data_IF_166246397890
#
_entry.id   IF_166246397890
#
_cell.length_a   1.000
_cell.length_b   1.000
_cell.length_c   1.000
_cell.angle_alpha   90.00
_cell.angle_beta   90.00
_cell.angle_gamma   90.00
#
_symmetry.space_group_name_H-M   'P 1'
#
loop_
_entity.id
_entity.type
_entity.pdbx_description
1 polymer ?
#
# COMPACT_ATOMS: atom_id res chain seq x y z
N UNK A 1 0.88 -21.65 9.83
CA UNK A 1 1.61 -20.37 9.12
C UNK A 1 2.48 -20.43 10.74
N UNK A 2 3.68 -20.32 10.41
CA UNK A 2 4.94 -19.97 11.36
C UNK A 2 5.41 -18.58 10.86
N UNK A 3 5.08 -17.60 11.34
CA UNK A 3 6.30 -16.73 11.11
C UNK A 3 7.36 -16.50 11.96
N UNK A 4 8.57 -17.12 11.19
CA UNK A 4 9.46 -16.68 11.94
C UNK A 4 10.57 -15.64 11.81
N UNK A 5 10.50 -14.58 12.75
CA UNK A 5 11.73 -13.89 12.04
C UNK A 5 12.90 -14.29 13.38
N UNK A 6 14.02 -14.75 11.88
CA UNK A 6 15.08 -15.26 12.69
C UNK A 6 16.35 -15.32 11.42
N UNK A 7 17.59 -14.93 11.73
CA UNK A 7 18.61 -15.43 11.00
C UNK A 7 18.45 -16.95 10.10
N UNK A 8 18.26 -16.96 9.09
CA UNK A 8 18.04 -18.12 8.28
C UNK A 8 18.70 -19.62 8.55
N UNK A 9 20.19 -19.95 9.21
CA UNK A 9 20.50 -20.65 9.80
C UNK A 9 19.73 -21.25 10.78
N UNK A 10 19.30 -20.14 11.40
CA UNK A 10 18.52 -20.52 12.83
C UNK A 10 16.74 -21.68 12.75
N UNK A 11 16.33 -20.69 11.37
CA UNK A 11 15.41 -21.39 11.39
C UNK A 11 15.46 -23.02 10.46
N UNK A 12 16.37 -23.18 9.71
CA UNK A 12 16.97 -24.43 9.43
C UNK A 12 17.04 -25.64 10.34
N UNK A 13 17.80 -25.29 11.23
CA UNK A 13 18.26 -25.81 12.34
C UNK A 13 17.12 -26.47 12.96
N UNK A 14 16.12 -25.14 13.31
CA UNK A 14 14.63 -25.62 14.75
C UNK A 14 13.71 -26.59 13.20
N UNK A 15 13.81 -27.04 11.79
CA UNK A 15 12.76 -27.52 10.93
C UNK A 15 13.94 -29.15 11.15
N UNK A 16 15.00 -29.23 11.29
CA UNK A 16 15.61 -30.62 10.97
C UNK A 16 15.10 -31.05 12.86
N UNK A 17 15.50 -30.34 13.63
CA UNK A 17 15.13 -30.67 15.06
C UNK A 17 14.03 -31.30 15.43
N UNK A 18 12.93 -31.33 14.40
CA UNK A 18 11.16 -31.36 14.22
C UNK A 18 11.21 -32.55 13.28
N UNK A 19 12.09 -33.51 12.49
CA UNK A 19 11.47 -34.68 11.72
C UNK A 19 10.95 -34.00 9.87
N UNK A 20 11.04 -32.73 10.20
CA UNK A 20 10.38 -32.06 8.72
C UNK A 20 10.90 -32.56 7.83
N UNK A 21 10.93 -32.95 6.89
CA UNK A 21 11.43 -32.86 5.46
C UNK A 21 11.72 -31.50 4.42
N UNK A 22 12.43 -31.07 4.50
CA UNK A 22 12.34 -29.71 3.82
C UNK A 22 12.85 -30.24 2.25
N UNK A 23 12.00 -30.30 2.09
CA UNK A 23 11.37 -29.73 0.54
C UNK A 23 12.03 -29.27 -1.17
N UNK A 24 12.58 -28.37 -0.26
CA UNK A 24 13.47 -27.50 -1.18
C UNK A 24 14.55 -26.69 -0.73
N UNK A 25 16.19 -26.61 -0.27
CA UNK A 25 16.88 -25.56 0.17
C UNK A 25 17.86 -25.40 -1.27
N UNK A 26 17.57 -24.27 -1.86
CA UNK A 26 18.50 -23.29 -2.68
C UNK A 26 19.83 -22.81 -1.54
N UNK A 27 20.66 -22.52 -1.93
CA UNK A 27 22.09 -22.33 -1.48
C UNK A 27 22.20 -21.02 -0.84
N UNK A 28 22.49 -20.58 0.35
CA UNK A 28 22.43 -19.20 0.90
C UNK A 28 24.12 -18.69 0.52
N UNK A 29 24.25 -17.44 -0.20
CA UNK A 29 25.68 -16.87 -0.24
C UNK A 29 25.37 -15.73 0.60
N UNK A 30 25.93 -15.31 1.68
CA UNK A 30 25.73 -13.61 1.84
C UNK A 30 27.00 -12.67 0.57
N UNK A 31 26.34 -11.93 0.44
CA UNK A 31 27.17 -11.33 -0.43
C UNK A 31 27.44 -9.87 -0.08
N UNK A 32 28.28 -9.33 0.50
CA UNK A 32 29.08 -8.21 0.47
C UNK A 32 29.52 -7.39 -0.60
N UNK A 33 28.66 -6.91 -1.21
CA UNK A 33 29.16 -6.01 -2.56
C UNK A 33 28.73 -6.21 -3.54
N UNK A 34 27.36 -4.89 -4.59
CA UNK A 34 27.39 -4.56 -5.42
C UNK A 34 27.54 -5.54 -7.16
N UNK A 35 26.85 -5.80 -7.67
CA UNK A 35 27.19 -6.10 -9.14
C UNK A 35 26.03 -7.55 -9.99
N UNK A 36 26.00 -8.20 -8.86
CA UNK A 36 25.43 -9.52 -9.83
C UNK A 36 24.38 -9.98 -8.38
N UNK A 37 23.19 -10.13 -8.94
CA UNK A 37 22.02 -10.29 -8.61
C UNK A 37 21.44 -11.85 -8.27
N UNK A 38 22.20 -12.71 -7.61
CA UNK A 38 21.90 -14.08 -7.36
C UNK A 38 20.61 -14.11 -6.37
N UNK A 39 20.08 -14.86 -6.69
CA UNK A 39 18.59 -15.19 -6.61
C UNK A 39 18.34 -15.16 -4.65
N UNK A 40 17.61 -14.57 -4.16
CA UNK A 40 18.11 -14.80 -2.74
C UNK A 40 16.36 -16.20 -2.57
N UNK A 41 16.34 -17.21 -1.86
CA UNK A 41 15.28 -18.17 -1.52
C UNK A 41 14.83 -17.29 -0.52
N UNK A 42 14.15 -16.64 -0.24
CA UNK A 42 13.23 -15.87 0.60
C UNK A 42 12.14 -16.94 1.30
N UNK A 43 11.78 -17.67 0.67
CA UNK A 43 10.61 -19.09 1.25
C UNK A 43 11.37 -20.02 1.63
N UNK A 44 10.97 -20.80 2.33
CA UNK A 44 10.85 -22.10 2.97
C UNK A 44 10.01 -23.07 3.21
N UNK A 45 10.33 -24.30 2.37
CA UNK A 45 8.70 -24.92 3.09
C UNK A 45 9.33 -26.61 3.75
N UNK A 46 8.91 -26.63 4.28
CA UNK A 46 8.98 -27.91 5.19
C UNK A 46 7.44 -29.14 5.18
N UNK A 47 7.95 -30.24 4.90
CA UNK A 47 6.95 -31.28 5.18
C UNK A 47 7.12 -31.87 5.96
N UNK A 48 5.86 -32.26 7.20
CA UNK A 48 5.47 -33.41 8.22
C UNK A 48 4.20 -33.80 7.80
N UNK A 49 4.22 -35.22 7.60
CA UNK A 49 2.80 -35.99 7.64
C UNK A 49 2.05 -35.17 6.61
N UNK A 50 1.07 -34.79 6.96
CA UNK A 50 -0.01 -33.86 6.14
C UNK A 50 0.33 -32.26 6.43
N UNK A 51 1.09 -31.90 6.84
CA UNK A 51 1.46 -30.33 7.11
C UNK A 51 2.27 -29.83 6.24
N UNK A 52 2.37 -28.44 5.85
CA UNK A 52 3.84 -27.99 5.25
C UNK A 52 3.39 -26.77 6.24
N UNK A 53 4.23 -26.48 6.03
CA UNK A 53 4.79 -24.99 6.81
C UNK A 53 5.86 -24.15 6.01
N UNK A 54 5.43 -23.51 5.49
CA UNK A 54 5.69 -21.95 5.01
C UNK A 54 6.56 -21.15 5.32
N UNK A 55 7.38 -20.64 5.50
CA UNK A 55 8.87 -19.96 6.24
C UNK A 55 8.79 -19.15 5.50
N UNK A 56 8.65 -17.84 5.59
CA UNK A 56 9.11 -16.71 4.99
C UNK A 56 9.94 -15.77 5.67
N UNK A 57 11.31 -14.96 4.86
CA UNK A 57 12.29 -14.15 5.60
C UNK A 57 11.67 -12.45 4.92
N UNK A 58 12.00 -11.72 5.85
CA UNK A 58 11.58 -10.40 5.55
C UNK A 58 13.14 -10.29 6.33
N UNK A 59 13.13 -8.74 4.73
CA UNK A 59 13.56 -8.16 4.88
C UNK A 59 13.28 -6.69 5.44
N UNK A 60 14.06 -6.10 5.96
CA UNK A 60 13.64 -4.81 6.46
C UNK A 60 14.54 -3.47 5.44
N UNK A 61 13.69 -2.87 4.84
CA UNK A 61 13.97 -2.04 3.92
C UNK A 61 13.04 -0.67 4.41
N UNK A 62 14.05 0.32 5.25
CA UNK A 62 14.02 1.32 5.35
C UNK A 62 13.30 0.97 6.88
N UNK A 63 11.68 1.78 6.54
CA UNK A 63 10.75 1.96 6.95
C UNK A 63 9.38 0.76 6.85
N UNK A 64 9.75 -0.11 6.38
CA UNK A 64 9.08 -1.25 6.36
C UNK A 64 9.79 -2.76 6.12
N UNK A 65 9.16 -3.89 5.89
CA UNK A 65 9.88 -4.98 6.22
C UNK A 65 8.84 -5.55 4.15
N UNK A 66 9.70 -6.46 3.89
CA UNK A 66 9.78 -6.73 2.28
C UNK A 66 10.00 -8.58 2.45
N UNK A 67 9.39 -9.10 1.30
CA UNK A 67 10.24 -10.20 0.74
C UNK A 67 9.95 -10.43 -0.57
N UNK A 68 10.93 -11.29 -1.41
CA UNK A 68 10.91 -11.35 -2.60
C UNK A 68 9.79 -11.97 -2.95
N UNK A 69 9.29 -12.22 -4.66
CA UNK A 69 8.04 -13.13 -5.19
C UNK A 69 8.99 -14.83 -4.99
N UNK A 70 8.16 -15.94 -5.13
CA UNK A 70 8.73 -17.26 -5.13
C UNK A 70 8.89 -17.27 -6.11
N UNK A 71 9.41 -18.30 -6.76
CA UNK A 71 10.30 -18.27 -7.64
C UNK A 71 10.67 -20.14 -8.11
N UNK A 72 9.88 -20.72 -7.32
CA UNK A 72 9.76 -22.11 -7.39
C UNK A 72 8.28 -22.93 -8.07
N UNK A 73 8.48 -24.29 -7.97
CA UNK A 73 6.75 -24.87 -8.29
C UNK A 73 5.76 -23.77 -7.74
N UNK A 74 4.93 -23.91 -8.67
CA UNK A 74 3.27 -23.33 -8.12
C UNK A 74 2.66 -24.03 -7.51
N UNK A 75 2.39 -23.59 -5.93
CA UNK A 75 1.82 -24.11 -5.23
C UNK A 75 0.37 -23.01 -5.53
N UNK A 76 -1.08 -24.36 -5.24
CA UNK A 76 -2.10 -23.66 -5.15
C UNK A 76 -2.24 -22.69 -3.44
N UNK A 77 -2.63 -22.05 -3.60
CA UNK A 77 -3.66 -21.58 -2.50
C UNK A 77 -2.59 -21.17 -1.44
N UNK A 78 -1.33 -21.18 -1.58
CA UNK A 78 -0.11 -20.53 -0.55
C UNK A 78 0.00 -19.02 -0.74
N UNK A 79 -0.08 -18.70 0.37
CA UNK A 79 0.59 -17.14 0.78
C UNK A 79 1.90 -16.73 0.91
N UNK A 80 1.61 -15.47 0.51
CA UNK A 80 3.46 -15.10 0.63
C UNK A 80 4.09 -15.59 -0.41
N UNK A 81 3.44 -15.88 -1.56
CA UNK A 81 4.21 -16.33 -2.64
C UNK A 81 5.04 -15.11 -3.92
N UNK A 82 4.19 -13.80 -4.08
CA UNK A 82 4.13 -12.91 -4.92
C UNK A 82 5.24 -11.93 -3.75
N UNK A 83 5.65 -10.98 -4.78
CA UNK A 83 6.40 -10.18 -4.22
C UNK A 83 5.93 -9.34 -3.22
N UNK A 84 5.69 -9.02 -2.02
CA UNK A 84 4.81 -8.27 -0.70
C UNK A 84 5.85 -7.15 0.26
N UNK A 85 4.94 -6.53 0.49
CA UNK A 85 5.66 -5.02 1.84
C UNK A 85 4.60 -5.65 2.81
N UNK A 86 4.74 -5.34 4.41
CA UNK A 86 4.12 -5.07 5.27
C UNK A 86 5.08 -3.99 6.32
N UNK A 87 3.85 -3.20 7.14
CA UNK A 87 4.44 -2.20 8.04
C UNK A 87 5.03 -2.87 8.61
N UNK A 88 6.26 -2.15 9.48
CA UNK A 88 6.67 -3.01 10.62
C UNK A 88 5.55 -3.41 11.73
N UNK A 89 5.74 -4.68 12.34
CA UNK A 89 5.04 -4.83 13.59
C UNK A 89 5.83 -5.21 14.31
N UNK A 90 5.63 -5.49 15.85
CA UNK A 90 6.10 -5.83 17.23
C UNK A 90 5.92 -7.40 17.20
N UNK A 91 6.53 -8.41 17.93
CA UNK A 91 5.74 -9.63 17.43
C UNK A 91 5.90 -9.79 19.96
N UNK A 92 5.13 -10.85 20.09
CA UNK A 92 5.08 -11.23 21.47
C UNK A 92 5.01 -13.30 21.23
N UNK A 93 6.28 -13.13 22.31
CA UNK A 93 6.63 -14.86 22.35
C UNK A 93 5.51 -15.95 22.99
N UNK A 94 5.18 -16.86 22.11
CA UNK A 94 4.58 -17.80 22.25
C UNK A 94 5.12 -18.99 22.65
N UNK A 95 4.95 -19.76 23.70
CA UNK A 95 5.13 -20.96 23.90
C UNK A 95 3.99 -22.34 23.66
N UNK A 96 4.49 -23.12 22.16
CA UNK A 96 3.60 -23.90 22.11
C UNK A 96 3.60 -25.58 22.75
N UNK A 97 4.85 -25.29 23.42
CA UNK A 97 4.75 -26.68 24.27
C UNK A 97 4.68 -26.81 25.75
N UNK A 98 4.21 -27.47 26.51
CA UNK A 98 4.32 -27.52 27.85
C UNK A 98 5.17 -27.20 29.02
N UNK A 99 6.43 -27.62 28.50
CA UNK A 99 7.61 -27.35 29.23
C UNK A 99 8.31 -26.00 28.71
N UNK A 100 8.28 -25.75 27.71
CA UNK A 100 8.42 -23.83 27.39
C UNK A 100 9.57 -23.62 26.66
N UNK A 101 10.11 -24.75 26.12
CA UNK A 101 10.84 -24.69 25.09
C UNK A 101 10.97 -24.40 24.10
N UNK A 102 9.68 -24.46 23.44
CA UNK A 102 9.67 -24.28 22.05
C UNK A 102 9.08 -22.72 21.81
N UNK A 103 9.72 -21.48 21.25
CA UNK A 103 9.58 -20.42 21.70
C UNK A 103 9.19 -19.44 20.51
N UNK A 104 8.10 -18.69 19.53
CA UNK A 104 8.04 -18.25 18.37
C UNK A 104 7.39 -16.74 18.79
N UNK A 105 7.91 -16.18 17.92
CA UNK A 105 7.22 -14.59 17.72
C UNK A 105 5.78 -14.94 17.07
N UNK A 106 4.99 -14.47 17.40
CA UNK A 106 3.81 -13.96 16.39
C UNK A 106 3.61 -12.56 16.31
N UNK A 107 3.18 -12.04 15.73
CA UNK A 107 3.04 -10.95 15.34
C UNK A 107 2.01 -10.30 16.71
N UNK A 108 2.20 -9.16 17.05
CA UNK A 108 1.48 -8.50 18.35
C UNK A 108 0.04 -8.16 18.33
N UNK A 109 -0.26 -7.80 17.05
CA UNK A 109 -1.68 -7.17 16.52
C UNK A 109 -1.87 -8.54 14.95
N UNK A 110 -2.57 -10.06 15.33
CA UNK A 110 -2.55 -10.71 13.86
C UNK A 110 -3.51 -10.27 13.16
N UNK A 111 -4.66 -9.66 13.69
CA UNK A 111 -5.60 -9.25 13.52
C UNK A 111 -5.50 -8.37 11.81
N UNK A 112 -4.63 -6.94 12.33
CA UNK A 112 -3.79 -6.08 11.60
C UNK A 112 -2.70 -6.26 10.55
N UNK A 113 -1.45 -7.38 11.11
CA UNK A 113 -0.60 -8.34 10.04
C UNK A 113 -1.68 -9.34 8.78
N UNK A 114 -2.74 -9.89 9.32
CA UNK A 114 -3.93 -10.20 8.35
C UNK A 114 -4.46 -9.20 7.42
N UNK A 115 -4.96 -8.54 7.84
CA UNK A 115 -5.52 -7.38 7.38
C UNK A 115 -4.50 -6.51 6.05
N UNK A 116 -3.27 -6.48 6.15
CA UNK A 116 -2.32 -6.24 5.26
C UNK A 116 -2.04 -7.26 4.17
N UNK A 117 -2.24 -8.20 4.30
CA UNK A 117 -1.82 -9.19 3.31
C UNK A 117 -3.10 -9.02 2.07
N UNK A 118 -3.62 -8.95 2.10
CA UNK A 118 -4.55 -8.69 0.86
C UNK A 118 -4.19 -7.62 -0.19
N UNK A 119 -3.46 -6.65 0.63
CA UNK A 119 -3.29 -5.40 -0.03
C UNK A 119 -1.65 -5.36 -0.17
N UNK A 120 -0.90 -6.68 0.51
CA UNK A 120 0.51 -6.59 0.66
C UNK A 120 1.32 -6.93 -0.97
N UNK A 121 0.83 -7.05 -2.20
CA UNK A 121 1.56 -7.09 -3.57
C UNK A 121 2.28 -5.83 -3.78
N UNK A 122 3.77 -6.10 -3.30
CA UNK A 122 4.24 -4.68 -4.34
C UNK A 122 4.56 -4.69 -5.50
N UNK A 123 4.47 -3.09 -5.53
CA UNK A 123 4.31 -2.48 -7.08
C UNK A 123 5.22 -1.55 -7.03
N UNK A 124 6.41 -1.65 -8.06
CA UNK A 124 7.65 -0.92 -8.02
C UNK A 124 7.32 0.26 -9.33
N UNK A 125 7.59 1.75 -8.68
CA UNK A 125 7.34 2.90 -10.12
C UNK A 125 8.20 2.90 -11.18
N UNK A 126 7.73 2.84 -12.26
CA UNK A 126 8.77 2.68 -13.26
C UNK A 126 9.33 3.48 -13.84
N UNK A 127 10.16 4.42 -13.41
CA UNK A 127 11.06 5.19 -13.25
C UNK A 127 11.33 5.59 -14.75
N UNK A 128 10.04 6.23 -15.81
CA UNK A 128 10.30 6.26 -16.68
C UNK A 128 10.27 7.73 -17.13
N UNK A 129 11.42 8.44 -17.71
CA UNK A 129 11.43 9.80 -18.01
C UNK A 129 10.30 10.40 -18.69
N UNK A 130 9.58 11.27 -18.22
CA UNK A 130 8.38 12.17 -19.42
C UNK A 130 9.19 13.09 -19.51
N UNK A 131 8.84 14.29 -20.22
CA UNK A 131 9.34 15.39 -20.66
C UNK A 131 8.18 16.59 -20.04
N UNK A 132 7.51 16.72 -19.11
CA UNK A 132 7.00 17.46 -18.27
C UNK A 132 7.81 18.10 -17.83
N UNK A 133 7.40 19.49 -17.67
CA UNK A 133 7.63 20.34 -16.93
C UNK A 133 8.18 20.75 -15.39
N UNK A 134 8.91 20.58 -14.40
CA UNK A 134 8.93 20.66 -13.38
C UNK A 134 8.32 22.07 -12.92
N UNK A 135 7.55 21.80 -11.38
CA UNK A 135 6.84 23.11 -10.99
C UNK A 135 8.01 23.31 -10.21
N UNK A 136 7.88 24.20 -9.29
CA UNK A 136 8.56 25.03 -8.04
C UNK A 136 7.62 25.84 -7.19
N UNK A 137 7.35 25.37 -6.15
CA UNK A 137 6.46 25.60 -4.72
C UNK A 137 7.18 27.44 -4.72
N UNK A 138 5.63 27.88 -4.49
CA UNK A 138 5.99 29.36 -4.13
C UNK A 138 6.64 29.86 -3.14
N UNK A 139 6.88 28.70 -2.12
CA UNK A 139 7.67 29.56 -0.82
C UNK A 139 8.18 28.41 -0.11
N UNK A 140 7.98 27.22 -0.35
CA UNK A 140 8.89 25.82 -0.06
C UNK A 140 9.63 25.08 -1.28
N UNK A 141 11.18 24.34 -0.20
CA UNK A 141 11.70 23.59 -1.37
C UNK A 141 11.14 22.28 -1.94
N UNK A 142 12.36 22.03 -2.60
CA UNK A 142 11.43 20.61 -3.01
C UNK A 142 11.57 19.07 -1.26
N UNK A 143 12.92 19.75 -0.77
CA UNK A 143 13.30 18.99 0.38
C UNK A 143 12.05 19.28 1.63
N UNK A 144 11.87 20.53 1.67
CA UNK A 144 11.14 20.80 2.71
C UNK A 144 9.35 20.58 2.35
N UNK A 145 9.02 20.11 1.21
CA UNK A 145 7.89 19.77 0.66
C UNK A 145 7.73 18.05 0.79
N UNK A 146 8.73 17.29 0.65
CA UNK A 146 9.19 15.87 0.47
C UNK A 146 9.37 15.67 2.33
N UNK A 147 9.80 16.34 3.11
CA UNK A 147 9.86 16.09 4.80
C UNK A 147 8.43 16.54 5.41
N UNK A 148 7.58 17.51 4.88
CA UNK A 148 6.25 17.40 5.47
C UNK A 148 4.94 16.55 4.41
N UNK A 149 5.50 16.07 3.41
CA UNK A 149 4.63 14.94 3.02
C UNK A 149 5.11 13.54 3.43
N UNK A 150 5.80 13.37 4.22
CA UNK A 150 6.78 12.16 4.75
C UNK A 150 5.78 12.25 6.22
N UNK A 151 5.49 13.84 6.92
CA UNK A 151 5.04 13.69 8.28
C UNK A 151 3.20 13.20 7.76
N UNK A 152 3.01 14.21 6.90
CA UNK A 152 1.60 13.88 6.20
C UNK A 152 1.18 12.25 6.17
N UNK A 153 2.23 11.63 5.52
CA UNK A 153 1.58 10.43 4.98
C UNK A 153 1.87 9.61 6.86
N UNK A 154 2.88 9.53 7.55
CA UNK A 154 3.03 8.82 8.80
C UNK A 154 1.94 9.13 9.64
N UNK A 155 0.90 10.43 9.81
CA UNK A 155 0.08 10.65 10.33
C UNK A 155 -1.47 10.41 9.79
N UNK A 156 -1.53 10.30 8.55
CA UNK A 156 -2.71 9.74 7.57
C UNK A 156 -2.76 8.42 7.96
N UNK A 157 -1.25 7.85 7.60
CA UNK A 157 -1.14 5.71 8.40
C UNK A 157 -1.61 6.34 10.10
N UNK A 158 -0.80 6.30 10.88
CA UNK A 158 -1.58 6.57 12.42
C UNK A 158 -3.13 6.46 12.52
N UNK A 159 -3.67 7.72 12.12
CA UNK A 159 -4.88 8.09 12.02
C UNK A 159 -5.95 6.73 11.20
N UNK A 160 -5.52 6.40 10.34
CA UNK A 160 -6.91 5.75 9.49
C UNK A 160 -6.28 3.96 9.58
N UNK A 161 -4.92 3.47 10.17
CA UNK A 161 -4.61 1.83 9.74
C UNK A 161 -5.34 1.98 11.61
N UNK A 162 -5.52 2.41 12.55
CA UNK A 162 -6.10 2.20 13.56
C UNK A 162 -7.75 2.08 13.39
N UNK A 163 -8.62 1.80 12.57
CA UNK A 163 -9.51 2.08 11.62
C UNK A 163 -9.54 0.95 11.03
N UNK A 164 -8.34 0.43 10.43
CA UNK A 164 -8.60 -0.45 8.96
C UNK A 164 -9.03 -0.23 7.78
N UNK A 165 -8.88 1.23 7.89
CA UNK A 165 -8.77 2.50 6.49
C UNK A 165 -7.50 2.39 5.36
N UNK A 166 -8.05 1.95 4.20
CA UNK A 166 -6.66 1.84 3.51
C UNK A 166 -6.88 3.48 2.57
N UNK A 167 -5.91 4.31 2.47
CA UNK A 167 -5.21 5.24 1.53
C UNK A 167 -4.83 4.46 0.40
N UNK A 168 -4.70 5.62 -0.59
CA UNK A 168 -3.55 5.31 -2.23
C UNK A 168 -3.29 6.47 -2.72
N UNK A 169 -2.05 6.77 -2.78
CA UNK A 169 -2.17 7.70 -3.50
C UNK A 169 -2.74 7.95 -5.29
N UNK A 170 -2.99 9.07 -5.53
CA UNK A 170 -4.21 9.86 -6.49
C UNK A 170 -3.78 11.01 -7.19
N UNK A 171 -4.51 10.81 -7.96
CA UNK A 171 -4.04 12.00 -9.15
C UNK A 171 -2.90 12.45 -9.74
N UNK A 172 -2.06 13.93 -9.37
CA UNK A 172 -1.12 14.09 -9.83
C UNK A 172 0.01 13.48 -9.11
N UNK A 173 0.06 13.13 -8.00
CA UNK A 173 0.66 12.37 -7.08
C UNK A 173 0.76 11.02 -7.44
N UNK A 174 0.30 10.16 -7.64
CA UNK A 174 -0.10 9.22 -8.79
C UNK A 174 1.19 9.30 -10.09
N UNK A 175 0.53 9.79 -10.75
CA UNK A 175 1.23 10.19 -11.72
C UNK A 175 2.57 10.65 -11.87
N UNK A 176 3.27 11.57 -10.72
CA UNK A 176 4.73 11.96 -10.46
C UNK A 176 5.18 10.57 -10.06
N UNK A 177 4.62 9.94 -9.01
CA UNK A 177 5.30 8.55 -8.23
C UNK A 177 5.57 7.22 -9.61
N UNK A 178 4.76 7.35 -10.08
CA UNK A 178 4.68 6.35 -11.44
C UNK A 178 6.16 6.86 -12.40
N UNK A 179 6.24 7.75 -12.62
CA UNK A 179 6.86 8.37 -13.67
C UNK A 179 8.41 8.75 -13.21
N UNK A 180 8.61 9.23 -11.92
CA UNK A 180 9.95 9.38 -11.21
C UNK A 180 10.32 9.07 -10.11
N UNK A 181 9.16 7.74 -9.46
CA UNK A 181 9.64 7.61 -8.10
C UNK A 181 9.77 8.69 -6.48
N UNK A 182 9.19 9.88 -7.34
CA UNK A 182 8.66 11.05 -6.22
C UNK A 182 7.35 11.76 -6.77
N UNK A 183 6.67 12.40 -5.68
CA UNK A 183 5.21 12.72 -6.11
C UNK A 183 5.09 14.35 -6.32
N UNK A 184 6.52 15.05 -6.63
CA UNK A 184 6.34 16.71 -6.74
C UNK A 184 7.07 17.04 -7.81
N UNK A 185 6.72 16.55 -8.84
CA UNK A 185 7.23 16.77 -10.34
C UNK A 185 6.39 18.15 -10.67
N UNK A 186 5.17 17.83 -11.29
CA UNK A 186 3.97 18.12 -11.71
C UNK A 186 2.93 18.77 -10.92
N UNK A 187 3.19 18.23 -9.34
CA UNK A 187 2.23 19.43 -8.77
C UNK A 187 3.22 19.49 -7.18
N UNK A 188 2.49 20.63 -6.39
CA UNK A 188 2.93 20.39 -4.66
C UNK A 188 2.27 20.11 -3.96
N UNK A 189 0.96 19.38 -3.98
CA UNK A 189 -0.11 18.79 -3.25
C UNK A 189 0.33 17.85 -3.33
N UNK A 190 -0.26 16.99 -2.00
CA UNK A 190 -0.29 15.53 -1.89
C UNK A 190 -1.91 15.05 -1.90
N UNK A 191 -1.57 13.92 -3.32
CA UNK A 191 -3.09 13.95 -3.43
C UNK A 191 -3.12 12.37 -3.39
N UNK A 192 -4.49 11.95 -2.23
CA UNK A 192 -4.41 10.29 -1.71
C UNK A 192 -6.15 10.34 -2.12
N UNK A 193 -6.33 8.79 -2.13
CA UNK A 193 -7.80 8.94 -2.25
C UNK A 193 -8.10 7.70 -1.07
N UNK A 194 -9.51 7.77 -0.67
CA UNK A 194 -10.05 6.70 0.32
C UNK A 194 -11.46 5.78 -0.45
N UNK A 195 -11.96 4.73 0.37
CA UNK A 195 -12.73 4.19 -0.06
C UNK A 195 -14.17 4.99 0.79
N UNK A 196 -15.09 5.04 -0.09
CA UNK A 196 -16.52 5.47 0.98
C UNK A 196 -16.71 4.33 1.98
N UNK A 197 -16.58 3.02 1.04
CA UNK A 197 -16.66 1.85 1.92
C UNK A 197 -16.23 1.82 3.32
N UNK A 198 -14.94 2.42 2.92
CA UNK A 198 -14.54 1.91 4.65
C UNK A 198 -14.36 3.35 5.56
N UNK A 199 -15.00 4.05 4.90
CA UNK A 199 -15.18 5.72 5.58
C UNK A 199 -16.57 6.11 6.46
N UNK A 200 -17.58 4.44 6.01
CA UNK A 200 -19.07 4.92 5.69
C UNK A 200 -19.43 5.27 7.41
N UNK A 201 -18.80 4.65 8.56
CA UNK A 201 -18.69 4.70 10.13
C UNK A 201 -17.59 5.96 10.64
N UNK A 202 -17.36 6.55 9.72
CA UNK A 202 -16.34 7.35 10.30
C UNK A 202 -16.56 8.70 9.89
N UNK A 203 -17.02 10.01 10.98
CA UNK A 203 -16.72 11.08 10.86
C UNK A 203 -15.57 11.50 10.34
N UNK A 204 -14.77 11.83 9.48
CA UNK A 204 -13.64 12.49 9.47
C UNK A 204 -13.13 13.71 9.36
N UNK A 205 -14.44 14.55 9.18
CA UNK A 205 -13.71 15.65 10.14
C UNK A 205 -13.58 15.77 11.74
N UNK A 206 -14.30 15.02 12.60
CA UNK A 206 -13.59 14.35 13.88
C UNK A 206 -12.07 14.17 14.09
N UNK A 207 -11.87 13.22 12.75
CA UNK A 207 -10.87 12.74 12.98
C UNK A 207 -9.29 13.71 12.98
N UNK A 208 -9.49 14.45 12.71
CA UNK A 208 -8.31 15.72 12.54
C UNK A 208 -8.51 16.70 13.68
N UNK A 209 -9.43 17.03 14.24
CA UNK A 209 -9.18 17.99 15.48
C UNK A 209 -8.53 17.55 16.43
N UNK A 210 -7.63 18.66 17.29
CA UNK A 210 -6.61 18.56 17.48
C UNK A 210 -5.26 17.57 17.35
N UNK A 211 -5.58 17.15 16.06
CA UNK A 211 -4.00 16.38 15.36
C UNK A 211 -3.28 17.59 15.25
N UNK A 212 -1.54 17.26 16.01
CA UNK A 212 -0.93 18.57 15.82
C UNK A 212 -0.20 18.69 13.98
N UNK A 213 -0.51 18.37 13.76
CA UNK A 213 0.57 18.39 12.01
C UNK A 213 -0.48 18.76 10.82
N UNK A 214 -1.60 18.05 11.11
CA UNK A 214 -2.67 17.68 10.10
C UNK A 214 -4.22 18.78 10.46
N UNK A 215 -4.57 19.59 9.63
CA UNK A 215 -5.62 20.87 10.00
C UNK A 215 -6.32 20.29 8.51
N UNK A 216 -8.12 19.91 9.14
CA UNK A 216 -8.74 20.51 8.36
C UNK A 216 -9.25 22.00 7.57
N UNK A 217 -8.60 21.88 6.15
CA UNK A 217 -9.44 23.74 5.96
C UNK A 217 -10.29 23.73 5.13
N UNK A 218 -10.89 22.63 4.74
CA UNK A 218 -12.04 22.60 3.56
C UNK A 218 -12.69 21.17 3.47
N UNK A 219 -13.88 21.19 3.12
CA UNK A 219 -14.54 19.58 2.75
C UNK A 219 -15.68 20.11 2.37
N UNK A 220 -15.26 19.57 0.64
CA UNK A 220 -16.15 19.89 -0.41
C UNK A 220 -17.38 18.85 -0.52
N UNK A 221 -18.30 19.00 -1.15
CA UNK A 221 -20.04 18.10 -1.26
C UNK A 221 -20.52 18.06 -2.29
N UNK A 222 -21.23 16.75 -2.76
CA UNK A 222 -22.08 16.54 -3.57
C UNK A 222 -23.40 17.50 -2.95
N UNK A 223 -23.74 17.87 -3.62
CA UNK A 223 -25.06 18.71 -2.71
C UNK A 223 -25.00 18.47 -1.22
N UNK A 224 -26.20 18.74 -0.66
CA UNK A 224 -25.95 18.66 0.89
C UNK A 224 -25.37 17.64 1.94
N UNK A 225 -24.84 16.38 1.27
CA UNK A 225 -24.83 15.44 2.19
C UNK A 225 -23.59 14.68 2.21
N UNK A 226 -23.13 14.55 0.73
CA UNK A 226 -21.95 13.45 0.69
C UNK A 226 -20.89 14.15 0.36
N UNK A 227 -19.65 13.53 0.78
CA UNK A 227 -17.77 14.53 1.22
C UNK A 227 -17.64 14.06 0.19
N UNK A 228 -17.42 14.53 -1.06
CA UNK A 228 -15.83 14.07 -2.25
C UNK A 228 -14.62 14.40 -1.85
N UNK A 229 -14.22 14.97 -1.23
CA UNK A 229 -13.24 15.92 -0.79
C UNK A 229 -12.52 16.29 0.67
N UNK A 230 -11.42 15.68 1.08
CA UNK A 230 -11.26 16.57 2.18
C UNK A 230 -9.79 17.35 1.67
N UNK A 231 -9.69 18.42 1.85
CA UNK A 231 -8.05 19.10 2.12
C UNK A 231 -7.78 19.90 3.57
N UNK A 232 -6.60 19.28 3.66
CA UNK A 232 -5.97 19.30 4.85
C UNK A 232 -4.62 20.13 4.25
N UNK A 233 -4.08 21.06 5.54
CA UNK A 233 -3.08 21.28 5.54
C UNK A 233 -2.03 20.85 6.72
N UNK A 234 -1.00 20.29 6.12
CA UNK A 234 0.23 20.21 6.67
C UNK A 234 1.44 20.93 6.49
N UNK A 235 1.46 21.99 7.50
CA UNK A 235 2.25 23.21 7.72
C UNK A 235 2.71 23.93 6.67
N UNK A 236 1.45 24.34 5.63
CA UNK A 236 1.58 24.97 4.00
C UNK A 236 1.82 24.10 3.49
N UNK A 237 1.83 22.65 3.52
CA UNK A 237 1.72 21.28 1.85
C UNK A 237 0.18 21.11 2.04
N UNK A 238 -0.15 21.62 0.96
CA UNK A 238 -1.59 20.76 1.31
C UNK A 238 -2.04 19.53 0.73
N UNK A 239 -2.89 18.39 1.20
CA UNK A 239 -3.31 17.16 1.00
C UNK A 239 -4.19 17.40 0.95
N UNK A 240 -4.92 16.78 -0.52
CA UNK A 240 -5.82 16.14 -0.87
C UNK A 240 -6.80 14.99 -0.60
N UNK A 241 -7.67 14.31 -0.05
CA UNK A 241 -8.12 13.50 0.16
C UNK A 241 -9.42 13.07 -0.46
N UNK A 242 -9.41 12.22 -1.60
CA UNK A 242 -10.62 12.30 -2.48
C UNK A 242 -11.40 11.17 -2.04
N UNK A 243 -12.25 10.85 -2.23
CA UNK A 243 -13.68 10.14 -1.75
C UNK A 243 -13.97 9.28 -3.19
N UNK A 244 -13.36 8.06 -3.14
CA UNK A 244 -13.77 6.73 -4.38
C UNK A 244 -14.85 6.07 -3.92
N UNK A 245 -16.18 6.01 -4.90
CA UNK A 245 -17.45 5.63 -4.30
C UNK A 245 -17.55 4.50 -4.90
N UNK A 246 -17.35 3.11 -4.28
CA UNK A 246 -17.59 1.85 -4.72
C UNK A 246 -18.62 1.33 -4.97
N UNK A 247 -18.86 0.75 -6.30
CA UNK A 247 -20.18 -0.14 -6.61
C UNK A 247 -19.28 -1.55 -6.88
N UNK A 248 -20.76 -2.44 -7.46
CA UNK A 248 -19.60 -3.11 -7.56
C UNK A 248 -18.80 -3.61 -8.44
N UNK A 249 -19.08 -3.45 -9.52
CA UNK A 249 -17.87 -3.61 -10.52
C UNK A 249 -17.05 -2.37 -10.98
N UNK A 250 -16.99 -1.18 -10.24
CA UNK A 250 -16.42 -0.07 -10.55
C UNK A 250 -16.50 0.84 -9.53
N UNK A 251 -15.71 2.00 -9.64
CA UNK A 251 -15.09 2.86 -8.30
C UNK A 251 -15.03 4.38 -9.44
N UNK A 252 -15.85 5.11 -8.74
CA UNK A 252 -16.15 6.66 -9.69
C UNK A 252 -15.87 7.51 -8.42
N UNK A 253 -15.19 8.53 -9.13
CA UNK A 253 -14.83 10.00 -8.19
C UNK A 253 -15.02 11.26 -9.40
N UNK A 254 -15.38 12.27 -8.39
CA UNK A 254 -16.74 13.50 -8.66
C UNK A 254 -15.29 13.96 -9.28
N UNK A 255 -15.55 14.18 -10.82
CA UNK A 255 -14.80 15.43 -11.79
C UNK A 255 -14.92 16.74 -11.01
N UNK A 256 -13.91 17.27 -10.81
CA UNK A 256 -14.26 18.95 -10.11
C UNK A 256 -13.97 19.56 -11.85
N UNK A 257 -13.96 19.15 -13.16
CA UNK A 257 -13.34 19.65 -14.37
C UNK A 257 -14.75 19.23 -15.27
N UNK A 258 -15.55 18.69 -14.92
CA UNK A 258 -16.60 18.54 -15.50
C UNK A 258 -17.97 19.72 -15.96
N UNK A 259 -18.65 20.47 -17.06
CA UNK A 259 -19.07 21.20 -17.47
C UNK A 259 -20.22 20.80 -16.54
N UNK A 260 -21.18 22.41 -16.51
CA UNK A 260 -22.63 22.44 -15.95
C UNK A 260 -23.43 21.47 -16.53
N UNK A 261 -23.20 20.37 -17.67
CA UNK A 261 -24.35 19.70 -18.67
C UNK A 261 -23.41 18.59 -18.36
N UNK A 262 -22.46 18.20 -17.95
CA UNK A 262 -21.98 17.31 -18.29
C UNK A 262 -21.93 16.20 -16.26
N UNK A 263 -22.26 14.66 -16.65
CA UNK A 263 -21.47 13.96 -15.24
C UNK A 263 -20.57 14.05 -15.09
N UNK A 264 -20.53 15.00 -13.77
CA UNK A 264 -19.41 15.02 -12.73
C UNK A 264 -18.68 13.87 -12.24
N UNK A 265 -18.66 12.58 -12.92
CA UNK A 265 -17.95 11.33 -12.36
C UNK A 265 -16.79 10.95 -13.35
N UNK A 266 -15.41 10.81 -12.56
CA UNK A 266 -14.67 10.09 -13.48
C UNK A 266 -15.21 8.54 -12.78
N UNK A 267 -15.06 7.41 -14.03
CA UNK A 267 -15.23 6.31 -13.62
C UNK A 267 -14.44 5.35 -14.04
N UNK A 268 -14.32 4.67 -13.25
CA UNK A 268 -12.90 3.05 -13.57
C UNK A 268 -13.47 1.99 -13.08
N UNK A 269 -13.28 0.89 -13.76
CA UNK A 269 -13.44 -0.24 -13.03
C UNK A 269 -12.45 -0.71 -11.82
N UNK A 270 -12.92 -1.36 -10.86
CA UNK A 270 -13.25 -1.80 -9.84
C UNK A 270 -11.55 -1.95 -9.53
N UNK A 271 -11.27 -0.88 -8.47
CA UNK A 271 -9.43 -1.09 -8.53
C UNK A 271 -9.27 -1.50 -7.49
N UNK A 272 -7.99 -2.90 -8.12
CA UNK A 272 -7.26 -3.61 -6.84
C UNK A 272 -5.65 -2.79 -6.18
N UNK A 273 -5.93 -2.29 -4.94
CA UNK A 273 -4.30 -1.81 -4.88
C UNK A 273 -3.49 -2.59 -4.35
N UNK A 274 -2.51 -2.17 -4.71
CA UNK A 274 -1.04 -2.87 -4.47
C UNK A 274 -0.41 -2.03 -3.15
N UNK A 275 0.72 -2.23 -2.46
CA UNK A 275 1.96 -1.44 -1.51
C UNK A 275 2.85 -1.45 -2.57
N UNK A 276 3.19 -0.04 -1.89
CA UNK A 276 4.76 0.61 -2.88
C UNK A 276 5.69 1.19 -1.89
N UNK A 277 6.73 1.61 -1.93
CA UNK A 277 7.83 2.70 -1.58
C UNK A 277 7.15 4.15 -2.35
N UNK A 278 7.13 4.99 -1.27
CA UNK A 278 6.97 6.62 -1.52
C UNK A 278 7.20 7.50 -0.31
N UNK A 279 8.32 8.16 -0.83
CA UNK A 279 9.44 8.89 0.46
C UNK A 279 9.69 7.95 1.55
N UNK A 280 10.19 6.62 1.06
CA UNK A 280 10.80 5.85 2.23
C UNK A 280 9.68 5.22 2.92
N UNK A 281 8.26 5.90 2.58
CA UNK A 281 7.28 5.18 3.50
C UNK A 281 6.32 3.99 2.30
N UNK A 282 6.05 2.90 3.22
CA UNK A 282 4.83 1.54 2.78
C UNK A 282 3.47 2.66 1.94
N UNK A 283 2.87 2.80 1.34
CA UNK A 283 1.78 3.54 0.61
C UNK A 283 1.09 2.51 -0.60
N UNK A 284 0.02 2.57 -0.26
CA UNK A 284 -1.25 1.85 -1.20
C UNK A 284 -0.83 2.66 -2.64
N UNK A 285 -0.93 2.10 -3.80
CA UNK A 285 -1.37 2.72 -5.56
C UNK A 285 -2.10 1.43 -5.56
N UNK A 286 -2.72 2.37 -7.21
CA UNK A 286 -3.31 1.00 -7.52
C UNK A 286 -2.55 0.31 -8.19
N UNK A 287 -2.68 -1.45 -8.31
CA UNK A 287 -2.11 -2.02 -9.13
C UNK A 287 -1.76 -2.09 -10.35
N UNK A 288 -2.68 -1.16 -11.17
CA UNK A 288 -2.56 -1.00 -12.71
C UNK A 288 -2.91 0.93 -12.51
N UNK A 289 -1.30 1.85 -12.59
CA UNK A 289 -1.93 2.87 -12.70
C UNK A 289 -1.90 3.57 -13.66
N UNK A 290 -1.28 3.15 -14.49
CA UNK A 290 -1.95 3.46 -15.76
C UNK A 290 -2.97 3.71 -16.66
N UNK A 291 -3.94 2.70 -16.40
CA UNK A 291 -5.48 3.27 -16.61
C UNK A 291 -5.89 4.50 -16.25
N UNK A 292 -5.27 5.24 -14.82
CA UNK A 292 -5.80 6.43 -14.87
C UNK A 292 -5.19 7.47 -15.38
N UNK A 293 -4.58 7.08 -16.44
CA UNK A 293 -3.47 8.43 -17.18
C UNK A 293 -3.92 8.36 -18.44
N UNK A 294 -4.19 6.78 -18.90
CA UNK A 294 -4.92 6.95 -20.39
C UNK A 294 -6.41 7.09 -20.54
N UNK A 295 -7.24 6.94 -19.70
CA UNK A 295 -8.67 7.22 -19.71
C UNK A 295 -8.93 8.89 -19.53
N UNK A 296 -8.35 9.63 -20.12
CA UNK A 296 -8.82 10.85 -20.60
C UNK A 296 -9.31 10.97 -21.89
N UNK A 297 -9.52 9.55 -22.60
CA UNK A 297 -10.29 9.81 -23.92
C UNK A 297 -11.17 8.68 -23.50
N UNK A 298 -12.53 8.67 -22.91
CA UNK A 298 -13.91 8.30 -23.64
C UNK A 298 -14.31 6.58 -23.37
N UNK A 299 -14.31 7.05 -21.52
CA UNK A 299 -15.05 5.67 -21.39
C UNK A 299 -16.40 6.52 -20.53
N UNK A 300 -16.58 8.00 -20.97
CA UNK A 300 -18.04 8.63 -20.65
C UNK A 300 -18.68 8.06 -21.90
N UNK A 301 -18.27 7.65 -22.97
CA UNK A 301 -19.21 7.80 -23.93
C UNK A 301 -19.73 6.11 -24.57
N UNK A 302 -19.33 5.44 -23.63
CA UNK A 302 -19.95 3.80 -23.51
C UNK A 302 -20.45 3.73 -22.94
N UNK A 303 -20.37 4.38 -21.42
CA UNK A 303 -21.45 3.71 -20.21
C UNK A 303 -22.53 4.47 -19.94
N UNK A 304 -22.54 6.00 -20.86
CA UNK A 304 -23.63 6.50 -21.01
C UNK A 304 -24.98 6.19 -21.54
N UNK A 305 -24.77 5.39 -22.40
CA UNK A 305 -26.44 5.03 -22.98
C UNK A 305 -26.96 3.89 -22.15
N UNK A 306 -26.13 3.02 -21.53
CA UNK A 306 -26.64 2.28 -20.68
C UNK A 306 -27.42 2.27 -19.38
N UNK A 307 -27.12 3.44 -18.60
CA UNK A 307 -27.63 3.81 -16.82
C UNK A 307 -28.81 4.44 -17.09
N UNK A 308 -29.22 5.79 -18.07
CA UNK A 308 -30.21 6.81 -18.20
C UNK A 308 -31.77 6.57 -18.14
N UNK A 309 -31.93 4.89 -18.72
CA UNK A 309 -32.88 4.08 -18.72
C UNK A 309 -33.14 2.90 -17.67
N UNK A 310 -33.72 4.04 -16.45
CA UNK A 310 -34.60 3.55 -15.39
C UNK A 310 -34.56 4.33 -14.21
#
# INVERSE_FOLDING_TARGET
MVLALSKTCEIYQKGLDFDFEVLKVRRFIPRTDVDNLEVYNVHIFFYHRNFVVHAVVFFKEKNFLWHYKYQGAKFDNVLFVKKESFENFTTVPVHLNKDKSLVYDLPSNPAQFLYQVETAEFFQCQHVRKDKLAVQHPTLTGEQMRLRATIAIQELKAIFLSRFINFWLWSESLDDWFYTCDIFRTTYELSVAVSDLSIKDVNLVELWKGNKYLELVKTLHMGNKTAWKFILDCHGLRINIFVGYEEDDYIWFFDETAKENEPNRLIYTKLRICSSEVLKQRIYVPCLPEIFFNNTESLSDQFIETYMTH
#
